data_IF_961066044350
#
_entry.id   IF_961066044350
#
_cell.length_a   1.000
_cell.length_b   1.000
_cell.length_c   1.000
_cell.angle_alpha   90.00
_cell.angle_beta   90.00
_cell.angle_gamma   90.00
#
_symmetry.space_group_name_H-M   'P 1'
#
loop_
_entity.id
_entity.type
_entity.pdbx_description
1 polymer ?
#
# COMPACT_ATOMS: atom_id res chain seq x y z
N UNK A 1 0.61 -2.65 -15.69
CA UNK A 1 1.44 -2.11 -14.59
C UNK A 1 2.49 -2.30 -14.16
N UNK A 2 3.96 -1.91 -14.94
CA UNK A 2 4.76 -2.87 -14.36
C UNK A 2 5.41 -1.54 -13.35
N UNK A 3 6.51 -2.16 -11.90
CA UNK A 3 7.06 -1.21 -11.35
C UNK A 3 8.52 -2.01 -11.35
N UNK A 4 9.28 -1.21 -11.09
CA UNK A 4 10.61 -1.61 -11.29
C UNK A 4 11.50 -0.79 -9.74
N UNK A 5 11.74 -1.56 -9.00
CA UNK A 5 12.13 -1.20 -7.44
C UNK A 5 13.54 -0.93 -7.70
N UNK A 6 14.36 -0.35 -8.13
CA UNK A 6 15.81 -0.02 -7.91
C UNK A 6 16.41 0.05 -6.38
N UNK A 7 17.25 -0.89 -5.99
CA UNK A 7 17.19 -0.75 -4.48
C UNK A 7 18.88 -1.18 -4.67
N UNK A 8 19.90 -0.82 -5.77
CA UNK A 8 20.75 -1.11 -5.88
C UNK A 8 21.72 0.31 -5.14
N UNK A 9 21.02 1.55 -5.52
CA UNK A 9 22.03 2.64 -5.46
C UNK A 9 21.31 3.59 -4.69
N UNK A 10 21.48 3.26 -3.46
CA UNK A 10 21.30 4.29 -2.47
C UNK A 10 22.09 5.72 -2.62
N UNK A 11 23.37 5.25 -2.71
CA UNK A 11 24.51 6.29 -2.68
C UNK A 11 24.69 7.01 -4.31
N UNK A 12 24.71 6.62 -4.99
CA UNK A 12 25.15 7.26 -6.20
C UNK A 12 24.01 7.58 -7.09
N UNK A 13 24.16 8.41 -8.10
CA UNK A 13 23.15 8.85 -9.60
C UNK A 13 22.97 8.03 -10.45
N UNK A 14 21.64 6.95 -10.16
CA UNK A 14 21.01 6.03 -10.89
C UNK A 14 21.26 6.51 -12.33
N UNK A 15 21.54 6.17 -13.45
CA UNK A 15 20.87 6.74 -14.75
C UNK A 15 19.40 5.98 -15.10
N UNK A 16 18.49 6.76 -15.07
CA UNK A 16 16.78 6.50 -14.95
C UNK A 16 16.56 5.93 -16.16
N UNK A 17 17.71 5.88 -17.59
CA UNK A 17 17.04 5.11 -18.67
C UNK A 17 17.48 4.15 -18.97
N UNK A 18 18.47 3.21 -18.23
CA UNK A 18 18.70 1.75 -18.58
C UNK A 18 18.32 0.73 -17.44
N UNK A 19 17.46 -0.59 -17.67
CA UNK A 19 17.02 -1.26 -17.58
C UNK A 19 18.27 -2.26 -16.89
N UNK A 20 18.26 -2.27 -15.47
CA UNK A 20 19.32 -2.79 -14.48
C UNK A 20 18.94 -3.75 -13.96
N UNK A 21 19.27 -5.09 -14.16
CA UNK A 21 18.89 -6.42 -14.27
C UNK A 21 19.95 -6.52 -12.76
N UNK A 22 19.61 -7.24 -11.33
CA UNK A 22 20.19 -7.26 -10.17
C UNK A 22 21.74 -8.70 -10.97
N UNK A 23 22.81 -8.31 -10.77
CA UNK A 23 23.82 -9.38 -10.81
C UNK A 23 23.94 -10.29 -10.49
N UNK A 24 23.65 -10.49 -8.95
CA UNK A 24 23.35 -11.80 -8.44
C UNK A 24 22.08 -11.91 -7.28
N UNK A 25 21.52 -12.65 -7.01
CA UNK A 25 20.64 -12.93 -5.96
C UNK A 25 21.69 -13.46 -4.39
N UNK A 26 21.88 -12.27 -3.34
CA UNK A 26 22.35 -12.78 -2.48
C UNK A 26 21.37 -13.93 -1.35
N UNK A 27 22.56 -14.67 -0.72
CA UNK A 27 22.11 -16.09 0.23
C UNK A 27 20.79 -15.50 1.04
N UNK A 28 20.51 -14.12 1.23
CA UNK A 28 19.70 -13.08 1.81
C UNK A 28 18.88 -12.56 -0.06
N UNK A 29 18.00 -13.20 -0.29
CA UNK A 29 17.19 -12.87 -1.93
C UNK A 29 16.73 -11.39 -1.69
N UNK A 30 16.96 -10.44 -2.46
CA UNK A 30 16.08 -9.18 -2.13
C UNK A 30 14.84 -9.60 -2.49
N UNK A 31 14.03 -8.60 -1.67
CA UNK A 31 12.60 -8.80 -1.77
C UNK A 31 12.03 -7.53 -1.19
N UNK A 32 11.00 -6.78 -2.56
CA UNK A 32 10.22 -6.03 -2.96
C UNK A 32 8.57 -6.71 -1.75
N UNK A 33 8.49 -5.63 -0.52
CA UNK A 33 7.26 -5.72 -0.21
C UNK A 33 5.90 -5.40 -1.24
N UNK A 34 5.09 -5.78 -1.27
CA UNK A 34 3.75 -5.14 -1.78
C UNK A 34 2.41 -5.58 -0.86
N UNK A 35 1.69 -4.50 -1.01
CA UNK A 35 0.07 -4.39 -0.12
C UNK A 35 -0.40 -3.92 -1.46
N UNK A 36 -1.61 -4.66 -1.44
CA UNK A 36 -2.79 -3.95 -2.35
C UNK A 36 -3.89 -3.96 -1.30
N UNK A 37 -4.39 -2.59 -1.27
CA UNK A 37 -5.49 -2.07 -0.41
C UNK A 37 -6.36 -1.43 -0.89
N UNK A 38 -7.42 -0.95 -0.25
CA UNK A 38 -8.61 0.26 -0.32
C UNK A 38 -7.91 1.61 -0.24
N UNK A 39 -8.21 2.99 -0.72
CA UNK A 39 -7.67 3.94 -0.24
C UNK A 39 -7.78 4.72 0.77
N UNK A 40 -9.11 3.76 1.50
CA UNK A 40 -9.10 4.66 2.94
C UNK A 40 -8.49 3.98 3.67
N UNK A 41 -7.68 3.14 4.17
CA UNK A 41 -6.96 2.23 4.68
C UNK A 41 -5.00 2.45 4.38
N UNK A 42 -4.60 3.00 5.74
CA UNK A 42 -2.93 2.74 5.45
C UNK A 42 -2.47 1.54 5.75
N UNK A 43 -2.35 0.73 4.78
CA UNK A 43 -1.87 -0.74 4.96
C UNK A 43 -0.72 -0.97 5.02
N UNK A 44 0.11 -1.80 6.42
CA UNK A 44 1.71 -1.70 6.19
C UNK A 44 2.15 -3.16 5.26
N UNK A 45 2.95 -2.90 4.25
CA UNK A 45 3.56 -4.21 3.19
C UNK A 45 4.15 -4.76 3.96
N UNK A 46 4.60 -4.88 5.64
CA UNK A 46 5.25 -5.60 5.67
C UNK A 46 4.32 -6.96 7.00
N UNK A 47 3.08 -6.17 7.08
CA UNK A 47 2.03 -6.80 8.07
C UNK A 47 1.19 -7.38 7.15
N UNK A 48 0.42 -6.99 5.99
CA UNK A 48 -0.54 -7.14 5.21
C UNK A 48 0.08 -6.95 3.68
N UNK A 49 1.22 -7.56 3.44
CA UNK A 49 1.84 -7.42 1.51
C UNK A 49 1.82 -9.01 1.46
N UNK A 50 2.84 -9.09 0.65
CA UNK A 50 3.26 -10.53 0.08
C UNK A 50 5.04 -9.70 -0.25
N UNK A 51 5.93 -10.71 -0.37
CA UNK A 51 7.21 -10.40 -0.73
C UNK A 51 7.21 -10.75 -2.24
N UNK A 52 7.98 -9.95 -3.00
CA UNK A 52 8.37 -10.15 -4.13
C UNK A 52 10.16 -10.73 -4.58
N UNK A 53 10.25 -11.67 -4.94
CA UNK A 53 11.67 -12.42 -4.87
C UNK A 53 12.62 -11.44 -5.77
N UNK A 54 14.12 -10.95 -5.76
CA UNK A 54 14.39 -10.47 -6.75
C UNK A 54 14.49 -11.51 -7.63
N UNK A 55 14.29 -11.04 -9.20
CA UNK A 55 15.50 -12.02 -10.00
C UNK A 55 14.05 -12.71 -10.95
N UNK A 56 12.83 -12.46 -10.40
CA UNK A 56 11.66 -13.41 -10.77
C UNK A 56 10.56 -13.02 -11.49
N UNK A 57 10.18 -13.09 -12.67
CA UNK A 57 8.48 -12.73 -12.98
C UNK A 57 7.53 -13.06 -12.37
N UNK A 58 6.54 -12.40 -11.98
CA UNK A 58 5.15 -12.34 -10.91
C UNK A 58 4.19 -12.01 -12.23
N UNK A 59 2.59 -12.58 -12.54
CA UNK A 59 1.87 -12.42 -12.69
C UNK A 59 0.67 -12.04 -11.90
N UNK A 60 0.63 -10.49 -11.45
CA UNK A 60 -0.77 -10.43 -10.37
C UNK A 60 -1.84 -10.28 -10.49
N UNK A 61 -3.12 -11.03 -10.39
CA UNK A 61 -4.41 -10.84 -10.50
C UNK A 61 -5.28 -10.21 -9.33
N UNK A 62 -5.75 -9.21 -9.69
CA UNK A 62 -6.30 -8.54 -8.46
C UNK A 62 -7.68 -9.00 -8.84
N UNK A 63 -8.49 -9.16 -7.99
CA UNK A 63 -10.22 -9.02 -8.05
C UNK A 63 -11.01 -8.19 -6.54
N UNK A 64 -11.78 -7.14 -6.36
CA UNK A 64 -12.12 -6.47 -5.56
C UNK A 64 -13.23 -7.19 -4.84
N UNK A 65 -13.09 -7.28 -3.43
CA UNK A 65 -14.20 -8.10 -3.04
C UNK A 65 -14.89 -6.51 -2.50
N UNK A 66 -15.88 -6.62 -2.31
CA UNK A 66 -16.62 -5.49 -1.21
C UNK A 66 -17.84 -6.05 -0.25
N UNK A 67 -17.90 -5.60 0.49
CA UNK A 67 -18.48 -6.38 1.84
C UNK A 67 -19.80 -5.32 2.11
N UNK A 68 -20.47 -5.34 1.98
CA UNK A 68 -21.86 -4.47 2.74
C UNK A 68 -22.22 -4.89 4.09
N UNK A 69 -22.16 -4.41 4.86
CA UNK A 69 -22.74 -4.74 6.11
C UNK A 69 -24.00 -3.63 6.25
N UNK A 70 -24.93 -4.53 7.27
CA UNK A 70 -26.25 -4.00 7.46
C UNK A 70 -25.92 -2.92 8.77
N UNK A 71 -26.70 -1.89 8.34
CA UNK A 71 -27.16 -0.77 9.02
C UNK A 71 -27.59 -1.25 10.40
N UNK A 72 -27.21 -0.40 11.55
CA UNK A 72 -28.39 -0.82 13.07
C UNK A 72 -29.51 -0.97 12.97
N UNK A 73 -29.82 -1.83 13.57
CA UNK A 73 -29.56 -2.44 15.08
C UNK A 73 -28.43 -3.51 14.93
N UNK A 74 -28.30 -4.05 13.88
CA UNK A 74 -27.40 -5.32 13.94
C UNK A 74 -25.66 -4.71 14.55
N UNK A 75 -25.31 -5.64 15.43
CA UNK A 75 -24.15 -5.86 16.23
C UNK A 75 -23.61 -5.87 14.88
N UNK A 76 -22.37 -5.00 14.11
CA UNK A 76 -21.45 -4.43 12.96
C UNK A 76 -20.16 -4.45 13.93
N UNK A 77 -20.26 -4.20 15.11
CA UNK A 77 -18.97 -3.54 15.47
C UNK A 77 -18.08 -2.67 14.56
N UNK A 78 -18.52 -1.92 13.89
CA UNK A 78 -18.22 -1.22 13.31
C UNK A 78 -18.54 0.43 13.45
N UNK A 79 -17.23 1.29 12.73
CA UNK A 79 -17.60 2.92 13.16
C UNK A 79 -17.88 3.34 11.70
N UNK A 80 -18.71 3.89 11.00
CA UNK A 80 -18.47 4.26 9.97
C UNK A 80 -18.23 5.86 9.76
N UNK A 81 -17.43 5.59 9.68
CA UNK A 81 -16.39 6.71 9.30
C UNK A 81 -16.26 8.08 7.97
N UNK A 82 -17.21 7.62 7.15
CA UNK A 82 -17.66 7.99 5.76
C UNK A 82 -18.44 9.13 6.25
N UNK A 83 -19.47 9.13 6.48
CA UNK A 83 -20.66 9.72 6.57
C UNK A 83 -19.87 10.59 8.12
N UNK A 84 -19.36 10.14 9.06
CA UNK A 84 -18.51 11.08 9.92
C UNK A 84 -18.20 11.82 9.70
N UNK A 85 -16.75 11.94 8.51
CA UNK A 85 -16.08 13.00 8.11
C UNK A 85 -16.56 13.52 7.05
N UNK A 86 -17.63 13.71 6.49
CA UNK A 86 -18.55 14.15 5.55
C UNK A 86 -19.43 15.12 6.38
N UNK A 87 -19.83 14.83 8.07
CA UNK A 87 -20.05 15.54 8.72
C UNK A 87 -19.30 16.90 9.19
N UNK A 88 -18.25 16.83 9.42
CA UNK A 88 -17.12 17.57 9.54
C UNK A 88 -16.35 18.03 8.69
N UNK A 89 -17.18 18.21 7.49
CA UNK A 89 -17.05 19.32 6.37
C UNK A 89 -15.81 18.64 5.54
N UNK A 90 -15.11 17.48 5.24
CA UNK A 90 -14.31 16.70 4.27
C UNK A 90 -13.16 16.74 5.40
N UNK A 91 -13.09 17.35 7.11
CA UNK A 91 -11.51 17.44 7.51
C UNK A 91 -11.46 16.26 8.42
N UNK A 92 -10.21 15.88 7.80
CA UNK A 92 -9.41 14.30 7.99
C UNK A 92 -9.05 14.67 9.54
N UNK A 93 -9.01 13.88 10.34
CA UNK A 93 -8.80 14.00 11.81
C UNK A 93 -7.29 14.82 12.00
N UNK A 94 -6.10 14.48 11.13
CA UNK A 94 -5.06 15.10 11.32
C UNK A 94 -5.01 16.45 10.86
N UNK A 95 -5.65 17.17 10.23
CA UNK A 95 -6.44 18.47 9.53
C UNK A 95 -6.81 19.71 10.62
N UNK A 96 -6.95 18.88 11.55
CA UNK A 96 -6.93 20.50 13.04
C UNK A 96 -6.59 21.44 12.69
N UNK A 97 -7.36 22.26 12.38
CA UNK A 97 -6.91 23.96 12.20
C UNK A 97 -6.73 24.02 14.12
N UNK A 98 -5.43 24.51 14.50
CA UNK A 98 -5.12 24.80 15.80
C UNK A 98 -5.34 26.02 15.50
N UNK A 99 -7.26 26.95 16.35
CA UNK A 99 -6.89 28.12 16.49
C UNK A 99 -6.34 28.51 17.78
N UNK A 100 -5.40 29.03 17.78
CA UNK A 100 -4.54 29.60 18.92
C UNK A 100 -5.76 31.00 18.68
#
# INVERSE_FOLDING_TARGET
>A
MEFFIDASFRDRNAPLDEFQYPIHNSISSPAAQIAIHSPYIAASPYVSGVGLLGGKDYSIKIKEDEKHLLPPPYQTNCTDYMPAWRARGGIGPLNQIVNN
#
